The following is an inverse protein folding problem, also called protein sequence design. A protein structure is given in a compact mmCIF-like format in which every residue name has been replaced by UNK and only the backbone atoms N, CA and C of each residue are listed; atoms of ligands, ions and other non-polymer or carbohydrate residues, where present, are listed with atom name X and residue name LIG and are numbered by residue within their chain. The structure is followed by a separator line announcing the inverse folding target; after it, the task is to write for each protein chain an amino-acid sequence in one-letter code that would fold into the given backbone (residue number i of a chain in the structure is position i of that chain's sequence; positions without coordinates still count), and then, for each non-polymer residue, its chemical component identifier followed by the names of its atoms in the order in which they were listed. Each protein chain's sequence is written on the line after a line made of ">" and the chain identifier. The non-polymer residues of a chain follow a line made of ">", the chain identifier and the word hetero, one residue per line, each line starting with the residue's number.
data_IF_847006847213
#
_entry.id   IF_847006847213
#
_cell.length_a   1.000
_cell.length_b   1.000
_cell.length_c   1.000
_cell.angle_alpha   90.00
_cell.angle_beta   90.00
_cell.angle_gamma   90.00
#
_symmetry.space_group_name_H-M   'P 1'
#
loop_
_entity.id
_entity.type
_entity.pdbx_description
1 polymer ?
#
# COMPACT_ATOMS: atom_id res chain seq x y z
N UNK A 1 37.74 53.61 7.31
CA UNK A 1 37.71 52.66 8.10
C UNK A 1 36.35 52.13 8.73
N UNK A 2 35.73 51.40 8.40
CA UNK A 2 34.34 51.00 9.18
C UNK A 2 34.92 49.97 9.48
N UNK A 3 34.61 50.34 11.21
CA UNK A 3 34.77 48.94 11.94
C UNK A 3 33.50 48.14 12.01
N UNK A 4 33.68 46.94 11.70
CA UNK A 4 32.60 46.07 11.54
C UNK A 4 32.56 45.70 13.70
N UNK A 5 32.39 45.72 14.30
CA UNK A 5 31.94 45.18 15.62
C UNK A 5 30.62 44.58 16.09
N UNK A 6 30.72 42.89 16.35
CA UNK A 6 29.70 42.38 16.90
C UNK A 6 29.14 41.50 15.75
N UNK A 7 29.14 41.17 14.92
CA UNK A 7 28.56 39.82 15.02
C UNK A 7 29.18 38.63 15.92
N UNK A 8 28.88 38.61 17.15
CA UNK A 8 28.80 37.09 17.81
C UNK A 8 27.67 36.68 16.97
N UNK A 9 28.34 35.51 16.29
CA UNK A 9 27.92 34.48 16.11
C UNK A 9 28.09 33.72 17.21
N UNK A 10 26.85 33.31 18.56
CA UNK A 10 26.62 32.28 19.21
C UNK A 10 26.88 31.22 18.68
N UNK A 11 27.81 30.44 18.38
CA UNK A 11 28.06 28.73 17.98
C UNK A 11 27.88 28.04 18.93
N UNK A 12 26.49 28.15 19.46
CA UNK A 12 25.80 26.53 20.43
C UNK A 12 26.15 25.54 19.62
N UNK A 13 27.49 25.55 19.67
CA UNK A 13 27.75 24.13 19.50
C UNK A 13 27.69 23.26 20.77
N UNK A 14 26.37 22.44 20.71
CA UNK A 14 26.27 21.49 21.77
C UNK A 14 27.11 20.38 20.95
N UNK A 15 27.82 19.53 22.34
CA UNK A 15 28.91 18.54 21.77
C UNK A 15 27.30 17.53 22.50
N UNK A 16 27.14 16.35 21.24
CA UNK A 16 26.33 15.58 21.42
C UNK A 16 26.76 14.39 21.07
N UNK A 17 26.65 12.71 22.59
CA UNK A 17 27.21 11.92 21.77
C UNK A 17 26.36 11.35 20.49
N UNK A 18 27.45 10.65 19.20
CA UNK A 18 26.67 10.55 18.24
C UNK A 18 25.19 9.40 19.15
N UNK A 19 25.88 8.36 19.76
CA UNK A 19 24.63 7.57 20.03
C UNK A 19 23.32 8.04 20.35
N UNK A 20 23.47 9.15 21.40
CA UNK A 20 22.53 10.14 21.57
C UNK A 20 21.80 10.44 20.43
N UNK A 21 22.61 11.50 19.48
CA UNK A 21 21.75 11.58 18.42
C UNK A 21 21.27 10.74 17.32
N UNK A 22 21.71 9.31 17.32
CA UNK A 22 20.96 7.92 16.80
C UNK A 22 19.79 7.98 17.42
N UNK A 23 19.85 7.60 18.61
CA UNK A 23 18.30 7.27 19.11
C UNK A 23 17.47 8.65 19.16
N UNK A 24 18.23 10.27 19.16
CA UNK A 24 16.53 10.79 19.24
C UNK A 24 16.42 11.36 17.78
N UNK A 25 17.25 11.13 16.80
CA UNK A 25 16.97 11.60 15.56
C UNK A 25 16.40 10.68 14.30
N UNK A 26 17.64 9.54 14.27
CA UNK A 26 17.42 8.31 13.47
C UNK A 26 15.89 7.44 13.70
N UNK A 27 16.04 6.96 14.78
CA UNK A 27 15.00 6.07 15.84
C UNK A 27 13.90 6.45 15.05
N UNK A 28 13.32 7.42 15.36
CA UNK A 28 11.69 8.58 14.75
C UNK A 28 11.77 8.13 13.31
N UNK A 29 12.93 8.58 12.28
CA UNK A 29 12.93 8.49 11.02
C UNK A 29 13.04 7.02 10.78
N UNK A 30 13.57 6.14 11.44
CA UNK A 30 13.35 4.73 10.78
C UNK A 30 12.02 4.47 11.21
N UNK A 31 11.34 5.02 12.31
CA UNK A 31 10.05 4.06 13.19
C UNK A 31 8.45 4.62 11.81
N UNK A 32 9.21 5.91 11.17
CA UNK A 32 8.19 6.59 10.77
C UNK A 32 8.53 5.95 8.77
N UNK A 33 9.27 5.64 8.17
CA UNK A 33 9.71 4.59 7.40
C UNK A 33 8.44 3.22 7.91
N UNK A 34 9.12 2.75 8.48
CA UNK A 34 8.08 1.28 8.71
C UNK A 34 7.24 1.64 9.30
N UNK A 35 6.56 2.31 9.75
CA UNK A 35 5.08 2.18 10.01
C UNK A 35 4.13 2.80 8.86
N UNK A 36 4.42 4.38 8.46
CA UNK A 36 4.03 5.01 7.43
C UNK A 36 4.16 4.98 5.89
N UNK A 37 5.15 3.40 5.25
CA UNK A 37 5.43 3.99 3.76
C UNK A 37 6.02 2.37 3.34
N UNK A 38 6.70 1.29 4.57
CA UNK A 38 7.18 0.24 3.67
C UNK A 38 6.04 -0.73 4.29
N UNK A 39 5.67 -1.27 5.58
CA UNK A 39 5.05 -2.31 5.73
C UNK A 39 3.49 -2.40 5.46
N UNK A 40 2.41 -2.94 5.62
CA UNK A 40 1.80 -3.31 5.15
C UNK A 40 0.86 -3.19 6.51
N UNK A 41 -0.55 -2.94 6.87
CA UNK A 41 -1.36 -2.46 7.71
C UNK A 41 -2.20 -3.97 7.67
N UNK A 42 -3.04 -4.47 9.07
CA UNK A 42 -3.72 -6.02 9.26
C UNK A 42 -4.82 -5.62 7.55
N UNK A 43 -5.43 -4.20 6.84
CA UNK A 43 -6.03 -4.66 5.88
C UNK A 43 -5.62 -4.76 4.64
N UNK A 44 -3.94 -5.04 4.79
CA UNK A 44 -3.14 -5.66 3.45
C UNK A 44 -2.39 -4.47 2.54
N UNK A 45 -2.99 -3.47 2.70
CA UNK A 45 -2.23 -1.90 2.35
C UNK A 45 -1.68 -1.34 2.70
N UNK A 46 -0.54 -0.54 2.32
CA UNK A 46 0.58 0.31 2.70
C UNK A 46 -0.56 1.40 2.74
N UNK A 47 -0.03 2.92 3.45
CA UNK A 47 -0.77 3.85 3.21
C UNK A 47 -0.84 4.79 1.93
N UNK A 48 -0.04 4.53 1.12
CA UNK A 48 0.10 5.16 -0.07
C UNK A 48 -1.09 4.13 -1.08
N UNK A 49 -1.81 3.08 -1.29
CA UNK A 49 -2.02 2.10 -1.58
C UNK A 49 -3.54 2.61 -1.09
N UNK A 50 -3.76 2.59 0.35
CA UNK A 50 -5.10 3.19 0.82
C UNK A 50 -5.71 4.67 0.24
N UNK A 51 -4.48 5.58 0.61
CA UNK A 51 -5.03 7.32 -0.29
C UNK A 51 -5.64 6.75 -1.62
N UNK A 52 -4.84 6.20 -2.46
CA UNK A 52 -5.04 6.26 -3.82
C UNK A 52 -6.68 5.55 -3.99
N UNK A 53 -6.81 4.14 -3.65
CA UNK A 53 -7.69 3.67 -3.36
C UNK A 53 -9.58 4.33 -2.45
N UNK A 54 -9.30 5.00 -1.60
CA UNK A 54 -9.80 5.84 -0.97
C UNK A 54 -10.08 6.72 -1.88
N UNK A 55 -9.49 7.94 -2.45
CA UNK A 55 -9.68 8.84 -3.33
C UNK A 55 -10.03 8.41 -4.87
N UNK A 56 -10.24 7.03 -5.29
CA UNK A 56 -11.18 6.52 -6.23
C UNK A 56 -12.20 6.21 -5.90
N UNK A 57 -12.46 5.29 -4.55
CA UNK A 57 -13.57 5.24 -4.03
C UNK A 57 -14.39 6.70 -3.53
N UNK A 58 -13.97 7.77 -3.18
CA UNK A 58 -14.70 8.99 -3.50
C UNK A 58 -15.06 9.56 -4.59
N UNK A 59 -14.33 9.08 -5.67
CA UNK A 59 -15.04 9.23 -6.90
C UNK A 59 -16.43 8.75 -7.63
N UNK A 60 -16.18 7.63 -6.97
CA UNK A 60 -17.56 6.51 -7.30
C UNK A 60 -16.77 5.86 -8.35
N UNK A 61 -15.44 5.35 -8.38
CA UNK A 61 -14.95 4.67 -9.73
C UNK A 61 -15.45 3.17 -9.17
N UNK A 62 -16.07 2.80 -8.40
CA UNK A 62 -16.58 1.46 -8.36
C UNK A 62 -17.68 0.82 -9.29
N UNK A 63 -18.77 1.83 -9.19
CA UNK A 63 -19.67 1.53 -10.55
C UNK A 63 -19.72 2.51 -11.79
N UNK A 64 -19.04 3.23 -11.46
CA UNK A 64 -18.71 4.39 -12.71
C UNK A 64 -17.68 4.06 -14.02
N UNK A 65 -18.10 4.89 -14.86
CA UNK A 65 -17.11 4.96 -16.08
C UNK A 65 -15.40 5.07 -15.47
N UNK A 66 -14.16 4.05 -16.54
CA UNK A 66 -13.02 4.86 -16.07
C UNK A 66 -12.78 5.81 -16.17
N UNK A 67 -12.04 6.67 -15.59
CA UNK A 67 -11.18 8.04 -15.68
C UNK A 67 -9.81 8.28 -15.94
N UNK A 68 -9.32 9.16 -16.33
CA UNK A 68 -7.90 9.03 -16.86
C UNK A 68 -7.24 9.53 -15.69
N UNK A 69 -5.99 8.76 -15.85
CA UNK A 69 -5.05 8.35 -14.43
C UNK A 69 -4.56 9.36 -13.75
N UNK A 70 -4.54 10.81 -14.70
CA UNK A 70 -3.69 11.89 -14.28
C UNK A 70 -4.76 12.52 -13.57
N UNK A 71 -6.09 12.05 -14.14
CA UNK A 71 -6.83 12.80 -13.22
C UNK A 71 -7.12 12.45 -11.62
N UNK A 72 -6.87 10.96 -11.30
CA UNK A 72 -7.07 10.12 -10.09
C UNK A 72 -5.71 10.95 -9.47
N UNK A 73 -4.53 10.96 -9.78
CA UNK A 73 -3.12 10.80 -9.45
C UNK A 73 -3.71 12.86 -8.99
N UNK A 74 -3.82 13.61 -9.55
CA UNK A 74 -4.28 14.69 -9.12
C UNK A 74 -5.19 14.98 -7.93
N UNK A 75 -6.13 13.92 -7.87
CA UNK A 75 -7.09 14.06 -6.62
C UNK A 75 -6.39 13.59 -5.80
N UNK A 76 -5.33 12.23 -5.77
CA UNK A 76 -5.19 11.78 -4.71
C UNK A 76 -3.56 12.72 -3.84
N UNK A 77 -3.13 13.72 -4.68
CA UNK A 77 -2.34 14.43 -4.07
C UNK A 77 -2.70 15.14 -2.97
N UNK A 78 -3.69 15.32 -3.06
CA UNK A 78 -4.98 15.85 -2.02
C UNK A 78 -5.17 15.34 -0.64
N UNK A 79 -4.51 13.68 -0.60
CA UNK A 79 -4.50 13.27 0.83
C UNK A 79 -2.80 12.54 0.96
N UNK A 80 -2.10 12.66 -0.02
CA UNK A 80 -0.89 12.00 -0.07
C UNK A 80 0.15 13.15 -0.76
N UNK A 81 0.93 14.01 0.06
CA UNK A 81 1.74 15.10 -0.41
C UNK A 81 3.40 14.20 -1.38
N UNK A 82 3.21 13.38 -2.20
CA UNK A 82 4.09 13.02 -2.63
C UNK A 82 4.20 13.58 -4.47
N UNK A 83 5.19 13.52 -5.13
CA UNK A 83 4.93 13.32 -5.88
C UNK A 83 3.96 12.73 -7.13
N UNK A 84 3.70 12.82 -8.29
CA UNK A 84 2.52 12.24 -9.11
C UNK A 84 3.10 11.11 -9.39
N UNK A 85 4.43 11.24 -10.00
CA UNK A 85 5.18 9.50 -10.39
C UNK A 85 4.84 8.45 -9.46
N UNK A 86 5.44 9.19 -8.40
CA UNK A 86 4.96 8.17 -7.40
C UNK A 86 3.67 7.63 -7.00
N UNK A 87 2.23 8.13 -7.15
CA UNK A 87 1.39 7.65 -6.96
C UNK A 87 0.79 7.16 -8.11
N UNK A 88 1.36 8.07 -8.75
CA UNK A 88 0.93 7.23 -10.63
C UNK A 88 1.83 5.25 -10.54
N UNK A 89 3.21 5.17 -10.10
CA UNK A 89 3.43 3.82 -10.23
C UNK A 89 2.98 3.12 -9.06
N UNK A 90 2.26 4.07 -8.03
CA UNK A 90 1.83 3.12 -6.65
C UNK A 90 0.67 2.36 -8.09
N UNK A 91 -0.06 3.44 -8.28
CA UNK A 91 -1.86 3.16 -9.42
C UNK A 91 -1.32 1.55 -10.18
N UNK A 92 -0.03 2.00 -10.69
CA UNK A 92 0.60 1.08 -11.79
C UNK A 92 0.27 -0.54 -11.56
N UNK A 93 1.48 -0.64 -10.47
CA UNK A 93 0.99 -1.93 -9.62
C UNK A 93 -0.35 -2.73 -8.74
N UNK A 94 -0.90 -2.28 -8.80
CA UNK A 94 -2.39 -2.18 -8.43
C UNK A 94 -3.29 -2.53 -9.42
N UNK A 95 -3.03 -2.19 -10.79
CA UNK A 95 -4.37 -2.45 -11.82
C UNK A 95 -3.78 -4.11 -12.56
N UNK A 96 -4.79 -4.48 -13.21
CA UNK A 96 -5.00 -5.63 -13.68
C UNK A 96 -4.06 -5.69 -15.02
N UNK A 97 -3.38 -4.56 -15.76
CA UNK A 97 -2.87 -4.55 -16.91
C UNK A 97 -1.41 -4.95 -16.57
N UNK A 98 -0.66 -4.71 -15.30
CA UNK A 98 0.30 -4.84 -14.88
C UNK A 98 0.64 -6.21 -14.63
N UNK A 99 -0.22 -6.83 -14.17
CA UNK A 99 -0.11 -8.51 -13.26
C UNK A 99 0.66 -8.45 -12.32
N UNK A 100 1.16 -7.61 -11.35
CA UNK A 100 1.62 -7.45 -10.11
C UNK A 100 1.05 -8.25 -9.29
N UNK A 101 0.08 -8.33 -9.21
CA UNK A 101 -1.17 -8.81 -7.84
C UNK A 101 -1.98 -9.92 -8.28
N UNK A 102 -2.48 -10.82 -7.49
CA UNK A 102 -3.05 -12.23 -7.91
C UNK A 102 -4.27 -12.02 -7.71
N UNK A 103 -4.86 -10.48 -7.19
CA UNK A 103 -6.24 -9.80 -7.01
C UNK A 103 -5.81 -9.04 -7.72
N UNK A 104 -5.99 -7.86 -8.74
CA UNK A 104 -5.43 -6.35 -9.10
C UNK A 104 -6.81 -5.98 -8.16
N UNK A 105 -6.74 -4.44 -7.49
CA UNK A 105 -8.04 -3.56 -7.72
C UNK A 105 -8.55 -2.78 -8.37
N UNK A 106 -7.72 -2.34 -9.47
CA UNK A 106 -7.68 -1.20 -10.03
C UNK A 106 -7.80 -1.91 -11.80
N UNK A 107 -8.89 -1.84 -12.28
CA UNK A 107 -9.53 -2.28 -13.36
C UNK A 107 -8.89 -1.46 -14.80
N UNK A 108 -8.07 -1.34 -15.67
CA UNK A 108 -6.93 -0.72 -16.65
C UNK A 108 -7.69 -0.96 -18.11
N UNK A 109 -6.88 0.45 -18.50
CA UNK A 109 -7.59 0.79 -20.35
C UNK A 109 -6.10 1.34 -20.82
N UNK A 110 -5.11 0.91 -21.43
CA UNK A 110 -3.96 1.14 -22.00
C UNK A 110 -3.18 0.67 -21.46
N UNK A 111 -1.91 0.82 -21.70
CA UNK A 111 -0.47 0.37 -21.00
C UNK A 111 0.07 0.50 -20.21
N UNK A 112 0.07 -0.45 -18.94
CA UNK A 112 0.15 -0.36 -18.02
C UNK A 112 2.15 -1.29 -17.79
N UNK A 113 2.48 -1.49 -18.54
CA UNK A 113 3.50 -2.79 -18.79
C UNK A 113 3.27 -3.72 -17.62
N UNK A 114 3.84 -5.09 -17.62
CA UNK A 114 3.88 -6.37 -17.21
C UNK A 114 5.28 -5.97 -16.16
N UNK A 115 4.53 -6.40 -14.82
CA UNK A 115 5.79 -6.41 -13.64
C UNK A 115 6.84 -7.65 -13.81
N UNK A 116 6.80 -8.83 -14.96
CA UNK A 116 7.58 -9.13 -15.05
C UNK A 116 8.73 -9.18 -16.54
N UNK A 117 8.27 -8.15 -17.39
CA UNK A 117 8.61 -7.74 -18.38
C UNK A 117 9.38 -6.31 -18.11
N UNK A 118 10.80 -6.70 -18.54
CA UNK A 118 11.75 -5.08 -18.40
C UNK A 118 11.49 -4.68 -19.51
N UNK A 119 10.85 -4.82 -20.66
CA UNK A 119 11.53 -4.27 -22.53
C UNK A 119 10.37 -2.99 -22.50
N UNK A 120 8.97 -3.10 -21.78
CA UNK A 120 8.05 -2.26 -21.83
C UNK A 120 8.04 -1.22 -20.65
N UNK A 121 7.91 0.35 -20.91
CA UNK A 121 7.41 1.12 -20.20
C UNK A 121 5.95 0.92 -19.99
N UNK A 122 5.62 1.75 -18.77
CA UNK A 122 4.45 1.93 -18.41
C UNK A 122 3.74 3.12 -19.34
N UNK A 123 2.69 3.77 -20.18
CA UNK A 123 2.71 4.77 -20.97
C UNK A 123 2.01 6.22 -19.48
N UNK A 124 2.49 6.98 -20.11
CA UNK A 124 2.02 8.41 -19.26
C UNK A 124 0.83 7.92 -18.66
N UNK A 125 0.47 8.77 -17.40
CA UNK A 125 -0.82 9.03 -17.15
C UNK A 125 -2.05 10.11 -17.61
N UNK A 126 -2.20 10.32 -18.76
CA UNK A 126 -2.89 11.05 -19.48
C UNK A 126 -3.27 9.97 -20.77
N UNK A 127 -2.42 9.21 -21.15
CA UNK A 127 -3.13 7.96 -22.05
C UNK A 127 -3.62 7.06 -21.51
N UNK A 128 -3.81 6.92 -20.04
CA UNK A 128 -4.41 5.60 -19.53
C UNK A 128 -5.51 5.47 -18.61
N UNK A 129 -6.44 5.01 -18.81
CA UNK A 129 -7.87 5.51 -17.51
C UNK A 129 -7.89 3.69 -17.08
N UNK A 130 -8.64 4.22 -15.30
CA UNK A 130 -8.91 3.34 -14.76
C UNK A 130 -10.04 3.46 -13.93
N UNK A 131 -10.53 2.29 -13.73
CA UNK A 131 -11.71 2.21 -12.70
C UNK A 131 -11.03 1.38 -11.12
N UNK A 132 -12.11 1.53 -9.89
CA UNK A 132 -12.15 0.36 -9.17
C UNK A 132 -12.36 -1.11 -9.70
N UNK A 133 -11.93 -2.32 -9.73
CA UNK A 133 -12.83 -3.42 -9.05
C UNK A 133 -13.58 -3.71 -8.36
N UNK A 134 -14.16 -5.08 -9.44
CA UNK A 134 -15.61 -5.21 -8.31
C UNK A 134 -14.95 -6.10 -6.89
N UNK A 135 -13.93 -6.53 -6.77
CA UNK A 135 -13.19 -6.79 -5.18
C UNK A 135 -13.45 -5.61 -4.43
N UNK A 136 -13.31 -4.36 -4.69
CA UNK A 136 -13.53 -3.61 -4.21
C UNK A 136 -14.71 -2.87 -3.22
N UNK A 137 -15.57 -3.55 -3.98
CA UNK A 137 -17.22 -3.50 -3.22
C UNK A 137 -16.78 -4.16 -1.73
N UNK A 138 -15.87 -5.43 -1.69
CA UNK A 138 -16.00 -6.01 -0.20
C UNK A 138 -14.47 -5.56 0.38
N UNK A 139 -14.55 -4.45 -0.41
CA UNK A 139 -12.64 -3.44 0.45
C UNK A 139 -13.32 -2.55 1.35
N UNK A 140 -14.48 -1.93 0.86
CA UNK A 140 -14.92 -0.65 1.22
C UNK A 140 -16.68 -1.22 1.54
N UNK A 141 -17.22 -1.64 1.64
CA UNK A 141 -18.38 -1.71 1.96
C UNK A 141 -19.29 -1.88 3.02
N UNK A 142 -18.12 -1.63 4.05
CA UNK A 142 -18.91 -1.20 5.56
C UNK A 142 -17.93 0.09 6.25
N UNK A 143 -17.41 0.75 4.93
CA UNK A 143 -16.91 2.13 5.55
C UNK A 143 -17.61 3.37 5.91
N UNK A 144 -18.76 3.02 5.61
CA UNK A 144 -20.04 4.20 6.17
C UNK A 144 -20.51 4.08 7.08
N UNK A 145 -20.26 2.68 7.93
CA UNK A 145 -21.15 2.38 8.94
C UNK A 145 -20.10 2.26 10.19
N UNK A 146 -19.41 3.04 10.83
CA UNK A 146 -18.51 3.57 11.59
C UNK A 146 -17.80 2.70 11.58
N UNK A 147 -17.03 1.54 11.41
CA UNK A 147 -16.29 0.42 11.32
C UNK A 147 -14.82 0.76 11.12
N UNK A 148 -14.34 1.80 10.53
CA UNK A 148 -13.33 2.48 10.81
C UNK A 148 -12.78 3.59 11.43
N UNK A 149 -11.79 4.28 11.93
CA UNK A 149 -11.31 5.34 12.26
C UNK A 149 -10.85 6.35 11.26
N UNK A 150 -11.10 7.42 10.94
CA UNK A 150 -10.98 8.69 10.52
C UNK A 150 -9.95 9.30 10.80
N UNK A 151 -8.61 10.05 10.09
CA UNK A 151 -7.58 10.79 10.73
C UNK A 151 -8.08 12.20 10.01
N UNK A 152 -7.53 13.46 9.98
CA UNK A 152 -7.28 14.47 9.32
C UNK A 152 -6.11 14.11 8.36
N UNK A 153 -5.65 14.37 6.95
CA UNK A 153 -5.09 14.46 6.06
C UNK A 153 -3.76 15.48 7.02
N UNK A 154 -2.77 15.51 5.71
CA UNK A 154 -1.56 16.72 6.39
C UNK A 154 -1.55 17.64 6.17
N UNK A 155 -2.56 18.52 5.65
CA UNK A 155 -3.19 19.85 5.90
C UNK A 155 -4.50 20.22 6.83
N UNK A 156 -4.45 19.05 7.36
CA UNK A 156 -6.04 19.01 7.99
C UNK A 156 -7.74 19.31 7.17
N UNK A 157 -7.45 19.77 5.67
CA UNK A 157 -8.62 20.35 5.26
C UNK A 157 -9.62 18.84 5.04
N UNK A 158 -8.93 17.35 5.19
CA UNK A 158 -9.59 16.72 4.51
C UNK A 158 -9.90 15.18 5.72
N UNK A 159 -10.18 14.55 5.42
CA UNK A 159 -10.59 13.23 6.56
C UNK A 159 -10.01 11.93 5.52
N UNK A 160 -9.53 11.07 5.99
CA UNK A 160 -8.94 9.77 5.37
C UNK A 160 -8.77 8.84 6.41
N UNK A 161 -8.93 7.50 6.25
CA UNK A 161 -9.28 6.23 6.93
C UNK A 161 -7.81 5.85 7.44
N UNK A 162 -8.48 5.10 8.76
CA UNK A 162 -6.68 4.59 9.33
C UNK A 162 -6.64 3.63 8.36
N UNK A 163 -8.11 2.94 8.43
CA UNK A 163 -7.67 1.25 7.62
C UNK A 163 -8.96 1.32 6.85
N UNK A 164 -8.63 0.56 6.12
CA UNK A 164 -9.98 -0.23 4.88
C UNK A 164 -11.07 -1.51 5.79
N UNK A 165 -12.37 -1.56 5.32
CA UNK A 165 -13.08 -2.21 6.58
C UNK A 165 -12.99 -3.82 5.53
N UNK A 166 -11.66 -3.89 5.11
CA UNK A 166 -12.09 -5.15 4.05
C UNK A 166 -12.70 -6.42 5.06
N UNK A 167 -13.87 -7.25 3.98
CA UNK A 167 -14.43 -8.22 4.40
C UNK A 167 -13.59 -9.79 4.69
N UNK A 168 -12.17 -10.04 4.07
CA UNK A 168 -11.40 -11.14 4.11
C UNK A 168 -9.99 -10.74 4.52
N UNK A 169 -8.79 -11.79 4.79
CA UNK A 169 -7.60 -11.56 5.37
C UNK A 169 -6.93 -10.84 3.77
N UNK A 170 -6.71 -9.79 3.44
CA UNK A 170 -6.55 -9.61 2.11
C UNK A 170 -5.46 -8.89 2.45
N UNK A 171 -4.41 -9.52 3.31
CA UNK A 171 -3.21 -9.22 3.50
C UNK A 171 -2.73 -10.52 3.13
N UNK A 172 -3.35 -11.72 2.66
CA UNK A 172 -2.84 -12.85 2.61
C UNK A 172 -3.11 -13.11 0.94
N UNK A 173 -3.79 -12.35 0.61
CA UNK A 173 -4.17 -12.48 -0.42
C UNK A 173 -3.62 -12.32 -2.07
N UNK A 174 -2.74 -11.04 -1.66
CA UNK A 174 -1.93 -10.67 -2.70
C UNK A 174 -0.66 -10.22 -2.18
N UNK A 175 0.79 -10.61 -2.70
CA UNK A 175 2.12 -10.93 -2.46
C UNK A 175 2.24 -9.22 -2.23
N UNK A 176 2.56 -8.63 -1.06
CA UNK A 176 3.05 -7.62 -0.22
C UNK A 176 4.74 -7.56 0.07
N UNK A 177 5.78 -7.31 -0.49
CA UNK A 177 7.17 -6.53 -0.56
C UNK A 177 7.40 -5.68 0.37
N UNK A 178 7.67 -4.88 1.33
CA UNK A 178 8.46 -3.79 2.36
C UNK A 178 9.52 -3.95 2.64
N UNK A 179 10.38 -2.59 2.12
CA UNK A 179 11.87 -2.85 2.41
C UNK A 179 11.44 -1.23 3.57
N UNK A 180 12.29 -1.39 4.49
CA UNK A 180 12.27 -0.23 5.46
C UNK A 180 13.70 -0.27 6.16
N UNK A 181 13.85 0.27 7.20
CA UNK A 181 15.08 0.80 8.19
C UNK A 181 15.42 -0.11 8.86
N UNK A 182 16.14 -1.27 8.69
CA UNK A 182 16.38 -2.60 9.87
C UNK A 182 15.44 -3.33 9.79
N UNK A 183 14.27 -3.28 8.95
CA UNK A 183 13.39 -3.95 9.01
C UNK A 183 12.83 -4.09 7.22
N UNK A 184 12.49 -5.57 7.01
CA UNK A 184 11.75 -5.58 5.69
C UNK A 184 10.52 -7.00 5.83
N UNK A 185 9.63 -6.94 5.13
CA UNK A 185 8.51 -7.96 4.97
C UNK A 185 8.47 -8.45 3.83
N UNK A 186 8.20 -9.59 3.62
CA UNK A 186 7.38 -10.20 2.19
C UNK A 186 6.43 -11.46 2.87
N UNK A 187 5.63 -11.47 1.86
CA UNK A 187 4.49 -11.85 2.52
C UNK A 187 4.09 -12.24 0.82
N UNK A 188 3.90 -13.60 0.85
CA UNK A 188 3.53 -14.46 -0.47
C UNK A 188 1.92 -14.00 -0.81
N UNK A 189 1.65 -14.44 -1.62
CA UNK A 189 0.08 -14.32 -1.70
C UNK A 189 -0.87 -15.46 -2.04
N UNK A 190 -2.07 -15.85 -1.78
CA UNK A 190 -2.67 -17.82 -1.61
C UNK A 190 -3.74 -17.31 -2.26
N UNK A 191 -4.50 -18.30 -2.34
CA UNK A 191 -5.68 -17.99 -3.55
C UNK A 191 -6.69 -17.60 -2.71
N UNK A 192 -7.45 -16.62 -2.90
CA UNK A 192 -8.45 -16.30 -2.68
C UNK A 192 -9.95 -17.06 -1.80
N UNK A 193 -9.85 -18.55 -2.41
CA UNK A 193 -10.93 -19.26 -1.96
C UNK A 193 -10.11 -19.92 -0.73
N UNK A 194 -9.18 -20.32 -0.70
CA UNK A 194 -8.46 -21.04 0.31
C UNK A 194 -8.51 -20.21 1.59
N UNK A 195 -7.82 -19.03 0.97
CA UNK A 195 -8.19 -17.71 2.44
C UNK A 195 -9.25 -17.63 2.95
N UNK A 196 -10.34 -17.69 2.44
CA UNK A 196 -11.45 -17.77 2.93
C UNK A 196 -12.35 -18.52 3.34
N UNK A 197 -12.00 -19.49 2.73
CA UNK A 197 -11.98 -21.66 3.53
C UNK A 197 -11.62 -21.79 5.07
N UNK A 198 -10.20 -21.25 4.75
CA UNK A 198 -9.62 -21.01 5.97
C UNK A 198 -9.75 -20.06 7.05
N UNK A 199 -10.45 -18.99 6.58
CA UNK A 199 -10.63 -17.99 7.91
C UNK A 199 -12.33 -18.80 8.71
N UNK A 200 -12.94 -19.01 7.63
CA UNK A 200 -14.13 -20.01 8.32
C UNK A 200 -14.19 -21.16 9.10
N UNK A 201 -12.97 -21.62 8.91
CA UNK A 201 -12.71 -22.90 9.45
C UNK A 201 -11.76 -22.72 10.41
N UNK A 202 -11.52 -20.96 10.79
CA UNK A 202 -10.27 -20.64 12.38
C UNK A 202 -11.21 -20.27 12.78
N UNK A 203 -12.76 -19.32 12.31
CA UNK A 203 -13.49 -18.67 12.77
C UNK A 203 -14.51 -19.49 13.77
N UNK A 204 -14.63 -20.81 13.37
CA UNK A 204 -15.02 -21.94 13.86
C UNK A 204 -14.60 -22.93 15.25
N UNK A 205 -13.28 -22.73 14.81
CA UNK A 205 -12.31 -23.53 15.46
C UNK A 205 -11.15 -22.74 15.55
N UNK A 206 -10.53 -22.16 16.46
CA UNK A 206 -9.80 -21.29 16.35
C UNK A 206 -8.10 -22.37 16.52
N UNK A 207 -8.27 -23.62 17.18
CA UNK A 207 -7.39 -25.06 17.30
C UNK A 207 -7.37 -25.57 15.77
N UNK A 208 -8.04 -25.40 14.95
CA UNK A 208 -8.41 -25.97 13.56
C UNK A 208 -6.57 -26.11 12.67
N UNK A 209 -6.11 -27.20 12.19
CA UNK A 209 -5.27 -27.40 11.02
C UNK A 209 -5.61 -26.31 10.21
N UNK A 210 -4.63 -25.14 10.24
CA UNK A 210 -4.64 -24.36 8.86
C UNK A 210 -3.74 -24.67 7.71
N UNK A 211 -3.05 -25.81 7.81
CA UNK A 211 -2.29 -26.39 6.74
C UNK A 211 -3.24 -27.37 5.57
N UNK A 212 -4.31 -27.59 6.44
CA UNK A 212 -5.55 -28.23 5.61
C UNK A 212 -5.87 -27.64 4.56
N UNK A 213 -6.15 -26.32 4.62
CA UNK A 213 -6.70 -25.42 3.55
C UNK A 213 -6.05 -24.94 3.20
N UNK A 214 -4.75 -24.14 3.58
CA UNK A 214 -4.30 -23.06 3.21
C UNK A 214 -2.92 -23.96 2.93
N UNK A 215 -3.07 -24.74 1.89
CA UNK A 215 -1.81 -25.81 1.38
C UNK A 215 -0.39 -24.64 0.50
N UNK A 216 -0.60 -23.97 0.15
CA UNK A 216 0.64 -23.79 -0.54
C UNK A 216 0.35 -22.08 -1.23
N UNK A 217 1.35 -21.48 -0.94
CA UNK A 217 1.40 -19.88 -2.19
C UNK A 217 1.21 -20.04 -3.19
N UNK A 218 0.47 -18.89 -3.92
CA UNK A 218 -0.10 -19.16 -5.56
C UNK A 218 0.41 -17.75 -6.02
N UNK A 219 1.15 -17.66 -7.03
CA UNK A 219 1.82 -16.89 -7.39
C UNK A 219 1.26 -15.90 -8.69
N UNK A 220 1.24 -14.56 -9.28
CA UNK A 220 0.41 -14.00 -10.13
C UNK A 220 0.51 -14.43 -11.43
N UNK A 221 2.20 -14.90 -11.85
CA UNK A 221 2.98 -15.21 -12.67
C UNK A 221 2.87 -16.49 -13.05
N UNK A 222 1.92 -17.23 -12.22
CA UNK A 222 2.12 -19.07 -12.58
C UNK A 222 2.95 -19.20 -11.93
N UNK A 223 3.23 -20.66 -11.79
CA UNK A 223 3.97 -21.53 -10.76
C UNK A 223 4.02 -22.46 -10.46
N UNK A 224 4.92 -23.77 -10.46
CA UNK A 224 3.87 -25.37 -9.42
C UNK A 224 5.01 -25.33 -8.56
N UNK A 225 4.88 -25.53 -7.22
CA UNK A 225 5.06 -25.45 -6.27
C UNK A 225 5.46 -27.06 -5.88
N UNK A 226 6.24 -28.01 -5.92
CA UNK A 226 6.76 -29.46 -5.25
C UNK A 226 6.53 -29.29 -3.77
N UNK A 227 5.75 -30.00 -3.18
CA UNK A 227 5.97 -30.24 -1.19
C UNK A 227 6.28 -31.49 -1.37
N UNK A 228 7.43 -31.30 -0.38
CA UNK A 228 7.77 -32.75 -0.33
C UNK A 228 7.69 -32.48 1.84
N UNK A 229 6.19 -32.96 2.16
CA UNK A 229 5.88 -32.66 3.79
C UNK A 229 6.67 -34.38 4.67
N UNK A 230 8.32 -34.81 3.78
CA UNK A 230 8.79 -35.28 4.39
C UNK A 230 10.12 -35.09 5.10
N UNK A 231 10.58 -33.56 4.22
CA UNK A 231 11.86 -33.33 4.64
C UNK A 231 11.97 -32.18 6.19
#
# INVERSE_FOLDING_TARGET
>A
IITLKGLKFLENNTEQKITQTLKENYMPYAMSVIISRAIPEIDGFKPSHRKLLYTMYKMGLINGKQRKSANIVGETMKLNPHGDMAIYETMVRLTRGNEALLHPFVDSKGNFAKQYSRDMAFAASRYTEVKLEEICKEVFGDIDKNTVDFVSNYDGTMTEPTLLPVAFPNILVNPNQGIAVGMASCIPSFNLKEVCDTTIAYLKNPNCDISKTLIAPDFSTGGELILDRTA
#
